data_IF_268870181880
#
_entry.id   IF_268870181880
#
_cell.length_a   1.000
_cell.length_b   1.000
_cell.length_c   1.000
_cell.angle_alpha   90.00
_cell.angle_beta   90.00
_cell.angle_gamma   90.00
#
_symmetry.space_group_name_H-M   'P 1'
#
loop_
_entity.id
_entity.type
_entity.pdbx_description
1 polymer ?
#
# COMPACT_ATOMS: atom_id res chain seq x y z
N UNK A 1 13.66 -8.23 12.85
CA UNK A 1 12.78 -8.91 12.69
C UNK A 1 10.88 -7.96 12.59
N UNK A 2 10.47 -7.89 13.89
CA UNK A 2 9.63 -7.51 13.88
C UNK A 2 9.27 -5.97 13.38
N UNK A 3 10.08 -5.54 13.74
CA UNK A 3 10.05 -3.98 12.50
C UNK A 3 9.75 -3.90 11.13
N UNK A 4 10.79 -4.80 10.72
CA UNK A 4 10.37 -5.56 8.96
C UNK A 4 9.12 -6.15 8.73
N UNK A 5 8.69 -6.62 10.04
CA UNK A 5 7.35 -6.95 9.42
C UNK A 5 5.79 -6.41 9.07
N UNK A 6 6.12 -5.13 10.10
CA UNK A 6 5.31 -3.82 10.70
C UNK A 6 5.18 -3.16 9.34
N UNK A 7 6.88 -2.50 8.75
CA UNK A 7 6.93 -1.98 7.52
C UNK A 7 6.51 -2.61 6.44
N UNK A 8 6.53 -3.99 6.19
CA UNK A 8 5.75 -4.53 5.03
C UNK A 8 4.27 -4.62 5.24
N UNK A 9 3.61 -4.49 6.48
CA UNK A 9 2.50 -4.46 6.31
C UNK A 9 1.49 -3.03 6.48
N UNK A 10 2.48 -2.07 7.03
CA UNK A 10 2.05 -0.81 6.49
C UNK A 10 1.93 -0.60 5.33
N UNK A 11 3.14 -0.94 4.65
CA UNK A 11 3.04 -0.42 3.38
C UNK A 11 2.80 -0.75 2.68
N UNK A 12 1.96 -2.28 2.57
CA UNK A 12 0.95 -2.93 1.77
C UNK A 12 -0.74 -2.36 2.10
N UNK A 13 -0.81 -1.74 3.26
CA UNK A 13 -1.77 -0.80 3.60
C UNK A 13 -1.38 0.57 2.53
N UNK A 14 -0.60 1.15 3.01
CA UNK A 14 -0.40 2.29 2.09
C UNK A 14 -0.29 2.21 0.80
N UNK A 15 -0.07 1.57 -0.08
CA UNK A 15 0.03 1.05 -1.32
C UNK A 15 -1.57 0.84 -1.70
N UNK A 16 -2.59 0.24 -1.37
CA UNK A 16 -3.86 0.72 -1.05
C UNK A 16 -4.22 1.72 -0.82
N UNK A 17 -4.30 2.18 -0.44
CA UNK A 17 -4.32 3.90 0.08
C UNK A 17 -4.24 4.86 -0.64
N UNK A 18 -3.05 4.86 -1.19
CA UNK A 18 -2.47 5.85 -2.24
C UNK A 18 -2.45 5.58 -3.50
N UNK A 19 -1.46 4.36 -3.94
CA UNK A 19 -1.63 4.26 -5.45
C UNK A 19 -2.68 3.14 -5.86
N UNK A 20 -2.89 2.92 -5.00
CA UNK A 20 -4.22 1.08 -5.68
C UNK A 20 -5.61 2.13 -5.03
N UNK A 21 -6.27 3.26 -4.52
CA UNK A 21 -7.01 3.95 -4.07
C UNK A 21 -8.05 4.26 -5.58
N UNK A 22 -9.21 4.00 -5.58
CA UNK A 22 -10.12 3.99 -6.64
C UNK A 22 -10.00 3.31 -7.56
N UNK A 23 -8.79 2.21 -7.92
CA UNK A 23 -8.52 1.91 -8.65
C UNK A 23 -9.36 0.45 -8.74
N UNK A 24 -10.02 -0.45 -9.85
CA UNK A 24 -10.99 -1.16 -10.10
C UNK A 24 -9.61 -2.23 -11.23
N UNK A 25 -9.41 -3.44 -10.05
CA UNK A 25 -8.43 -4.41 -11.23
C UNK A 25 -9.23 -5.22 -11.53
N UNK A 26 -8.91 -4.73 -13.12
CA UNK A 26 -9.99 -5.82 -14.16
C UNK A 26 -8.61 -6.65 -15.06
N UNK A 27 -8.53 -7.96 -14.49
CA UNK A 27 -7.59 -8.74 -15.33
C UNK A 27 -6.35 -9.42 -14.55
N UNK A 28 -6.21 -8.78 -13.29
CA UNK A 28 -5.25 -9.45 -12.23
C UNK A 28 -5.45 -10.40 -12.14
N UNK A 29 -4.23 -11.28 -12.45
CA UNK A 29 -4.09 -13.24 -11.62
C UNK A 29 -4.05 -13.15 -10.31
N UNK A 30 -4.61 -14.36 -9.46
CA UNK A 30 -4.80 -14.59 -8.37
C UNK A 30 -3.08 -14.62 -7.76
N UNK A 31 -2.99 -13.57 -6.84
CA UNK A 31 -1.59 -13.17 -5.86
C UNK A 31 -0.69 -11.98 -7.05
N UNK A 32 -0.99 -11.86 -8.13
CA UNK A 32 -0.08 -10.74 -8.89
C UNK A 32 -0.26 -9.31 -8.14
N UNK A 33 -1.92 -8.76 -7.69
CA UNK A 33 -1.78 -7.70 -6.90
C UNK A 33 -1.43 -7.97 -5.35
N UNK A 34 -1.27 -8.96 -5.06
CA UNK A 34 -0.46 -8.95 -3.90
C UNK A 34 1.13 -8.43 -3.76
N UNK A 35 1.26 -9.34 -4.85
CA UNK A 35 3.28 -9.10 -5.17
C UNK A 35 3.49 -7.66 -5.38
N UNK A 36 2.74 -6.89 -6.60
CA UNK A 36 2.67 -5.61 -6.95
C UNK A 36 2.66 -4.87 -5.80
N UNK A 37 1.69 -5.00 -4.79
CA UNK A 37 1.90 -4.34 -3.65
C UNK A 37 2.49 -4.47 -2.84
N UNK A 38 3.31 -5.45 -2.67
CA UNK A 38 4.43 -5.69 -1.56
C UNK A 38 6.00 -5.29 -2.45
N UNK A 39 5.85 -5.47 -3.41
CA UNK A 39 7.21 -4.67 -4.20
C UNK A 39 6.95 -2.99 -4.12
N UNK A 40 5.85 -2.68 -4.53
CA UNK A 40 5.54 -1.31 -3.97
C UNK A 40 5.96 -0.98 -2.76
N UNK A 41 5.21 -1.45 -1.44
CA UNK A 41 5.65 -1.39 -0.28
C UNK A 41 6.98 -1.37 0.43
N UNK A 42 7.65 -2.33 -0.37
CA UNK A 42 9.35 -2.52 -0.22
C UNK A 42 10.27 -1.15 -0.68
N UNK A 43 9.66 -0.83 -1.84
CA UNK A 43 10.49 0.03 -2.84
C UNK A 43 10.37 1.76 -2.15
N UNK A 44 8.54 2.04 -1.89
CA UNK A 44 8.02 3.10 -1.71
C UNK A 44 7.47 3.36 -0.14
N UNK A 45 7.58 2.45 0.55
CA UNK A 45 6.42 2.66 1.68
C UNK A 45 6.81 3.36 2.61
N UNK A 46 8.39 3.78 2.92
CA UNK A 46 8.76 4.80 3.40
C UNK A 46 8.32 6.21 3.14
N UNK A 47 7.75 6.63 1.90
CA UNK A 47 7.22 7.74 1.54
C UNK A 47 5.26 7.31 1.00
N UNK A 48 4.99 6.55 0.98
CA UNK A 48 3.52 5.91 0.91
C UNK A 48 3.10 5.95 2.68
N UNK A 49 3.89 5.36 3.39
CA UNK A 49 3.21 5.29 4.55
C UNK A 49 2.53 6.66 5.57
N UNK A 50 3.26 7.83 5.34
CA UNK A 50 3.37 9.46 5.32
C UNK A 50 1.78 9.97 4.40
N UNK A 51 2.44 9.36 3.36
CA UNK A 51 1.34 9.97 2.36
C UNK A 51 -0.13 8.73 2.85
N UNK A 52 -0.51 7.83 2.97
CA UNK A 52 -1.15 6.96 3.51
C UNK A 52 -2.12 7.82 4.74
N UNK A 53 -1.00 8.17 5.25
CA UNK A 53 -2.11 8.68 6.58
C UNK A 53 -2.57 10.26 6.80
N UNK A 54 -1.83 11.04 5.89
CA UNK A 54 -2.54 12.14 5.68
C UNK A 54 -4.00 11.88 4.56
N UNK A 55 -4.03 10.47 3.68
CA UNK A 55 -4.73 11.04 3.00
C UNK A 55 -6.19 10.06 3.77
N UNK A 56 -5.82 8.89 4.30
CA UNK A 56 -6.87 8.19 5.64
C UNK A 56 -7.06 9.99 6.41
N UNK A 57 -6.60 10.43 7.05
CA UNK A 57 -7.23 11.66 8.03
C UNK A 57 -7.95 12.71 7.16
N UNK A 58 -7.45 12.89 6.09
CA UNK A 58 -7.72 14.56 5.65
C UNK A 58 -9.01 13.94 4.55
N UNK A 59 -9.00 12.90 4.06
CA UNK A 59 -9.59 12.34 2.65
C UNK A 59 -10.42 11.24 3.08
N UNK A 60 -10.77 10.48 4.09
CA UNK A 60 -11.53 9.69 4.62
C UNK A 60 -13.10 10.52 4.83
N UNK A 61 -13.29 10.56 3.84
CA UNK A 61 -14.99 10.75 3.78
C UNK A 61 -16.01 10.22 2.42
#
# INVERSE_FOLDING_TARGET
MIIAIIYMALGYWATGVTTHANKIFLGYGIGELFLERLCWAFIFGWALIPVAIIKTIFFSR
#
